data_IF_277574077304
#
_entry.id   IF_277574077304
#
_cell.length_a   1.000
_cell.length_b   1.000
_cell.length_c   1.000
_cell.angle_alpha   90.00
_cell.angle_beta   90.00
_cell.angle_gamma   90.00
#
_symmetry.space_group_name_H-M   'P 1'
#
loop_
_entity.id
_entity.type
_entity.pdbx_description
1 polymer ?
#
# COMPACT_ATOMS: atom_id res chain seq x y z
N UNK A 1 10.17 -16.75 3.16
CA UNK A 1 10.91 -15.52 4.69
C UNK A 1 9.87 -14.50 4.72
N UNK A 2 10.21 -13.97 5.66
CA UNK A 2 9.40 -12.66 6.63
C UNK A 2 9.71 -11.79 5.43
N UNK A 3 9.33 -10.82 5.10
CA UNK A 3 9.65 -9.32 4.19
C UNK A 3 8.69 -8.27 4.40
N UNK A 4 9.27 -7.50 5.41
CA UNK A 4 8.74 -5.59 5.36
C UNK A 4 9.14 -5.09 3.86
N UNK A 5 8.07 -4.25 3.41
CA UNK A 5 8.34 -3.62 2.26
C UNK A 5 7.66 -2.36 2.96
N UNK A 6 8.62 -0.89 2.67
CA UNK A 6 8.58 0.24 3.25
C UNK A 6 8.35 1.28 2.43
N UNK A 7 7.74 1.81 2.35
CA UNK A 7 7.55 3.20 1.07
C UNK A 7 6.11 3.61 0.62
N UNK A 8 6.68 5.19 0.58
CA UNK A 8 5.10 5.73 -0.10
C UNK A 8 4.84 5.12 -1.53
N UNK A 9 4.96 4.87 -2.30
CA UNK A 9 4.60 4.75 -3.30
C UNK A 9 4.34 3.13 -3.58
N UNK A 10 3.38 2.85 -3.87
CA UNK A 10 2.62 1.35 -3.72
C UNK A 10 1.27 1.00 -5.04
N UNK A 11 0.85 0.04 -5.19
CA UNK A 11 -0.56 -0.55 -6.04
C UNK A 11 -1.41 0.32 -5.18
N UNK A 12 -2.80 0.97 -5.56
CA UNK A 12 -3.22 1.09 -6.75
C UNK A 12 -2.05 2.20 -7.98
N UNK A 13 -0.89 3.06 -7.37
CA UNK A 13 -0.50 4.15 -7.94
C UNK A 13 0.11 3.22 -9.45
N UNK A 14 -0.42 3.64 -10.21
CA UNK A 14 0.04 3.42 -11.86
C UNK A 14 1.27 3.21 -12.54
N UNK A 15 1.89 4.69 -12.36
CA UNK A 15 3.14 5.65 -12.57
C UNK A 15 4.45 4.81 -11.88
N UNK A 16 5.23 4.57 -12.21
CA UNK A 16 6.51 4.35 -11.77
C UNK A 16 6.82 3.49 -10.69
N UNK A 17 7.26 4.06 -9.44
CA UNK A 17 7.69 3.27 -8.14
C UNK A 17 6.52 2.40 -8.13
N UNK A 18 5.47 2.84 -8.13
CA UNK A 18 4.57 1.82 -6.95
C UNK A 18 3.31 0.72 -8.14
N UNK A 19 3.88 0.55 -9.56
CA UNK A 19 3.84 -0.17 -10.20
C UNK A 19 4.80 -1.32 -10.24
N UNK A 20 6.11 -0.85 -9.92
CA UNK A 20 7.27 -1.80 -9.58
C UNK A 20 7.39 -2.70 -8.52
N UNK A 21 6.73 -1.79 -7.63
CA UNK A 21 7.16 -1.92 -6.34
C UNK A 21 5.30 -2.82 -5.68
N UNK A 22 4.28 -3.36 -6.22
CA UNK A 22 2.92 -3.62 -6.55
C UNK A 22 3.67 -5.01 -7.22
N UNK A 23 4.10 -4.82 -8.27
CA UNK A 23 4.59 -6.17 -9.05
C UNK A 23 5.18 -6.92 -8.18
N UNK A 24 6.51 -6.33 -7.71
CA UNK A 24 7.65 -7.21 -7.05
C UNK A 24 6.91 -7.88 -6.06
N UNK A 25 5.80 -6.91 -4.93
CA UNK A 25 5.21 -7.84 -3.76
C UNK A 25 4.46 -8.82 -4.32
N UNK A 26 4.26 -8.78 -5.41
CA UNK A 26 2.92 -9.83 -6.12
C UNK A 26 4.32 -11.05 -6.19
N UNK A 27 4.74 -10.97 -6.70
CA UNK A 27 5.91 -11.96 -7.49
C UNK A 27 6.53 -12.93 -6.21
N UNK A 28 6.86 -11.75 -5.07
CA UNK A 28 7.71 -12.47 -3.94
C UNK A 28 6.55 -13.27 -2.89
N UNK A 29 5.35 -12.33 -3.31
CA UNK A 29 4.06 -13.74 -2.45
C UNK A 29 3.75 -14.76 -3.38
N UNK A 30 4.01 -15.11 -4.36
CA UNK A 30 3.66 -15.97 -5.35
C UNK A 30 5.14 -17.48 -4.67
N UNK A 31 6.32 -16.59 -5.05
CA UNK A 31 7.63 -17.66 -4.34
C UNK A 31 7.19 -17.88 -3.22
N UNK A 32 6.00 -17.60 -2.11
CA UNK A 32 5.95 -18.45 -1.20
C UNK A 32 6.70 -17.36 0.11
N UNK A 33 6.78 -16.17 -0.17
CA UNK A 33 7.42 -15.31 1.25
C UNK A 33 6.29 -14.64 1.96
N UNK A 34 6.24 -14.33 2.98
CA UNK A 34 5.30 -14.11 4.20
C UNK A 34 5.78 -12.16 3.52
N UNK A 35 5.14 -11.50 3.47
CA UNK A 35 5.33 -10.35 2.29
C UNK A 35 4.04 -9.16 3.26
N UNK A 36 4.85 -8.17 3.72
CA UNK A 36 3.89 -7.00 4.42
C UNK A 36 4.27 -6.32 3.51
N UNK A 37 3.62 -4.89 3.78
CA UNK A 37 3.82 -3.87 3.04
C UNK A 37 2.98 -2.60 3.96
N UNK A 38 4.03 -1.44 3.86
CA UNK A 38 3.55 -0.69 4.73
C UNK A 38 3.74 0.62 4.12
N UNK A 39 2.70 1.90 3.55
CA UNK A 39 2.32 2.55 2.49
C UNK A 39 1.35 3.84 2.67
N UNK A 40 1.93 5.07 1.74
CA UNK A 40 0.64 6.07 2.12
C UNK A 40 -0.44 5.61 1.44
N UNK A 41 -1.34 6.23 1.19
CA UNK A 41 -2.46 6.39 0.52
C UNK A 41 -1.95 6.80 -1.02
N UNK A 42 -2.21 6.23 -2.46
CA UNK A 42 -1.63 6.95 -3.83
C UNK A 42 -1.87 8.28 -3.76
N UNK A 43 -0.60 9.26 -4.60
CA UNK A 43 -0.49 10.27 -4.48
C UNK A 43 -1.45 10.80 -5.75
N UNK A 44 -1.50 9.96 -6.90
CA UNK A 44 -2.49 10.38 -7.66
C UNK A 44 -4.12 9.67 -7.74
N UNK A 45 -5.08 10.47 -7.69
CA UNK A 45 -6.38 9.86 -7.69
C UNK A 45 -7.21 9.91 -9.06
N UNK A 46 -6.65 8.30 -9.30
CA UNK A 46 -7.70 7.72 -10.11
C UNK A 46 -9.28 7.72 -10.04
N UNK A 47 -10.05 8.76 -10.05
CA UNK A 47 -11.69 8.46 -10.57
C UNK A 47 -12.38 7.93 -9.22
N UNK A 48 -11.92 7.11 -8.33
CA UNK A 48 -12.75 6.98 -7.02
C UNK A 48 -11.90 6.78 -5.85
N UNK A 49 -13.10 7.75 -5.25
CA UNK A 49 -13.27 7.76 -3.69
C UNK A 49 -12.44 6.97 -2.53
N UNK A 50 -11.48 7.43 -2.48
CA UNK A 50 -10.39 6.93 -1.65
C UNK A 50 -11.59 7.32 -0.04
N UNK A 51 -11.62 6.45 0.67
CA UNK A 51 -12.51 7.05 2.03
C UNK A 51 -11.64 7.98 2.57
N UNK A 52 -12.67 8.97 2.64
CA UNK A 52 -12.30 10.05 4.05
C UNK A 52 -11.64 9.55 4.94
N UNK A 53 -11.10 9.60 5.48
CA UNK A 53 -10.37 9.12 6.98
C UNK A 53 -10.63 10.58 7.86
N UNK A 54 -11.06 10.63 8.85
CA UNK A 54 -11.36 11.47 10.10
C UNK A 54 -10.13 12.26 10.84
N UNK A 55 -9.84 13.15 10.81
CA UNK A 55 -8.04 13.64 11.56
C UNK A 55 -7.82 13.18 12.46
N UNK A 56 -6.48 12.68 12.60
CA UNK A 56 -5.78 12.30 14.24
C UNK A 56 -5.96 10.69 14.45
N UNK A 57 -6.22 9.92 12.84
CA UNK A 57 -6.50 8.53 13.52
C UNK A 57 -5.47 8.14 12.77
N UNK A 58 -4.74 7.28 13.43
CA UNK A 58 -3.64 5.97 12.62
C UNK A 58 -4.02 4.81 12.00
N UNK A 59 -5.37 4.69 11.60
CA UNK A 59 -6.32 3.87 10.67
C UNK A 59 -5.55 3.22 10.11
N UNK A 60 -4.44 2.02 9.85
CA UNK A 60 -4.09 1.19 9.15
C UNK A 60 -5.31 0.63 8.68
N UNK A 61 -5.50 1.00 7.50
CA UNK A 61 -6.73 -0.52 6.51
C UNK A 61 -5.56 -1.25 6.55
N UNK A 62 -5.84 -2.70 6.79
CA UNK A 62 -5.01 -3.67 6.87
C UNK A 62 -5.72 -4.51 5.70
N UNK A 63 -5.14 -4.70 4.24
CA UNK A 63 -6.05 -5.58 3.44
C UNK A 63 -5.31 -6.41 3.03
N UNK A 64 -6.00 -7.72 2.80
CA UNK A 64 -4.87 -9.19 1.92
C UNK A 64 -5.26 -8.68 0.52
N UNK A 65 -4.03 -8.38 -0.36
CA UNK A 65 -4.13 -8.13 -1.52
C UNK A 65 -4.61 -9.62 -2.34
N UNK A 66 -5.06 -9.45 -3.83
CA UNK A 66 -5.05 -10.88 -4.63
C UNK A 66 -3.81 -11.31 -4.93
N UNK A 67 -2.56 -11.06 -4.32
CA UNK A 67 -1.36 -11.71 -4.48
C UNK A 67 -1.44 -12.52 -3.23
N UNK A 68 -1.84 -12.30 -1.72
CA UNK A 68 -1.75 -12.99 -0.87
C UNK A 68 -0.73 -12.25 0.14
N UNK A 69 -0.11 -11.22 -0.38
CA UNK A 69 0.55 -10.38 0.65
C UNK A 69 -0.21 -9.22 1.45
N UNK A 70 -0.13 -8.65 2.50
CA UNK A 70 -0.91 -8.08 3.17
C UNK A 70 -0.15 -6.04 3.25
N UNK A 71 -1.19 -5.85 2.98
CA UNK A 71 -1.30 -4.14 3.42
C UNK A 71 -1.81 -3.66 3.89
N UNK A 72 -0.80 -2.31 4.65
CA UNK A 72 -1.21 -1.63 5.54
C UNK A 72 -0.87 -0.17 5.22
N UNK A 73 -1.48 0.52 5.25
CA UNK A 73 -1.72 2.28 4.73
C UNK A 73 -1.46 3.12 5.84
N UNK A 74 -0.29 3.72 5.97
CA UNK A 74 -0.30 5.03 7.14
C UNK A 74 -0.65 6.13 6.21
N UNK A 75 -1.83 6.65 7.28
CA UNK A 75 -2.62 7.91 6.37
C UNK A 75 -1.87 8.68 7.23
N UNK A 76 -1.23 10.26 6.12
CA UNK A 76 -0.81 11.32 6.05
C UNK A 76 -1.74 12.14 6.96
N UNK A 77 -1.50 12.94 8.43
CA UNK A 77 -2.47 13.64 8.63
C UNK A 77 -2.13 15.21 7.36
N UNK A 78 -3.72 15.50 7.16
CA UNK A 78 -3.13 16.99 6.07
C UNK A 78 -2.68 17.77 6.86
N UNK A 79 -1.74 18.81 6.21
CA UNK A 79 -1.36 19.96 6.85
C UNK A 79 -2.30 20.97 7.73
N UNK A 80 -1.75 21.72 8.76
CA UNK A 80 -2.69 22.46 9.53
C UNK A 80 -3.39 23.55 8.63
#
# INVERSE_FOLDING_TARGET
>A
MKILVYGINYSPELTGIGKYTGEMVAWMAQEGHEVRVITAPPYYRSGRSASAIPPGAIAGKRARLPSGAARCMCRNNPPP
#
